data_IF_225903661045
#
_entry.id   IF_225903661045
#
_cell.length_a   1.000
_cell.length_b   1.000
_cell.length_c   1.000
_cell.angle_alpha   90.00
_cell.angle_beta   90.00
_cell.angle_gamma   90.00
#
_symmetry.space_group_name_H-M   'P 1'
#
loop_
_entity.id
_entity.type
_entity.pdbx_description
1 polymer ?
#
# COMPACT_ATOMS: atom_id res chain seq x y z
N UNK A 1 -3.26 -19.12 12.93
CA UNK A 1 -3.47 -18.07 11.96
C UNK A 1 -2.81 -17.74 11.50
N UNK A 2 -2.68 -17.16 10.30
CA UNK A 2 -1.77 -16.38 9.52
C UNK A 2 -1.71 -14.81 10.12
N UNK A 3 -0.92 -13.81 10.28
CA UNK A 3 -1.30 -12.51 10.55
C UNK A 3 -0.89 -11.80 9.66
N UNK A 4 -2.04 -11.13 9.55
CA UNK A 4 -2.42 -9.98 8.42
C UNK A 4 -2.42 -8.62 8.51
N UNK A 5 -1.14 -7.54 8.10
CA UNK A 5 -1.07 -6.44 8.53
C UNK A 5 -0.90 -5.68 7.04
N UNK A 6 -2.38 -4.44 6.85
CA UNK A 6 -2.58 -3.60 5.94
C UNK A 6 -1.71 -2.16 6.56
N UNK A 7 -0.49 -1.55 6.09
CA UNK A 7 0.13 -0.66 6.30
C UNK A 7 -0.39 0.63 5.13
N UNK A 8 -0.76 1.55 4.80
CA UNK A 8 -0.66 2.60 4.32
C UNK A 8 0.72 3.59 4.40
N UNK A 9 1.51 3.28 3.49
CA UNK A 9 2.41 4.41 3.80
C UNK A 9 2.41 5.83 3.38
N UNK A 10 3.24 6.83 4.42
CA UNK A 10 2.42 8.05 3.49
C UNK A 10 2.51 8.45 2.30
N UNK A 11 1.72 9.21 1.54
CA UNK A 11 2.15 9.44 0.49
C UNK A 11 2.15 8.55 -0.70
N UNK A 12 2.17 7.20 -0.01
CA UNK A 12 2.80 5.94 -0.79
C UNK A 12 1.59 5.06 -0.80
N UNK A 13 1.77 3.75 -1.42
CA UNK A 13 0.78 2.57 -1.51
C UNK A 13 0.52 2.07 -0.18
N UNK A 14 -1.10 0.59 -0.47
CA UNK A 14 -0.82 -0.17 0.85
C UNK A 14 0.31 -1.45 0.34
N UNK A 15 0.99 -1.65 1.50
CA UNK A 15 1.80 -2.47 1.46
C UNK A 15 0.91 -3.75 2.76
N UNK A 16 0.56 -4.68 1.67
CA UNK A 16 0.28 -5.97 2.44
C UNK A 16 1.21 -6.96 3.01
N UNK A 17 1.33 -7.46 4.38
CA UNK A 17 2.07 -8.32 5.00
C UNK A 17 1.22 -9.72 5.62
N UNK A 18 2.11 -10.51 5.51
CA UNK A 18 1.44 -12.04 5.53
C UNK A 18 2.88 -12.61 6.75
N UNK A 19 2.19 -12.57 7.94
CA UNK A 19 3.20 -13.31 8.43
C UNK A 19 4.82 -12.33 8.61
N UNK A 20 4.79 -10.68 8.55
CA UNK A 20 5.61 -10.30 8.58
C UNK A 20 6.86 -10.04 6.77
N UNK A 21 6.17 -11.26 5.74
CA UNK A 21 6.50 -10.66 4.70
C UNK A 21 5.40 -9.78 3.62
N UNK A 22 6.02 -8.86 3.34
CA UNK A 22 5.41 -8.05 2.31
C UNK A 22 5.03 -8.96 0.93
N UNK A 23 4.08 -8.86 0.65
CA UNK A 23 3.44 -9.42 -0.38
C UNK A 23 2.94 -9.52 -1.41
N UNK A 24 2.40 -8.09 -1.35
CA UNK A 24 2.21 -6.76 -2.18
C UNK A 24 2.20 -5.49 -1.87
N UNK A 25 1.92 -4.32 -2.79
CA UNK A 25 2.21 -3.40 -2.97
C UNK A 25 1.00 -2.56 -3.78
N UNK A 26 0.16 -1.93 -3.14
CA UNK A 26 -1.62 -2.01 -3.67
C UNK A 26 -1.34 -0.80 -4.25
N UNK A 27 -2.36 0.02 -5.27
CA UNK A 27 -2.42 1.39 -5.28
C UNK A 27 -3.68 2.16 -4.58
N UNK A 28 -2.63 3.11 -4.26
CA UNK A 28 -3.94 3.79 -2.76
C UNK A 28 -3.97 5.41 -3.76
N UNK A 29 -2.79 5.83 -4.94
CA UNK A 29 -3.39 7.21 -5.30
C UNK A 29 -4.32 6.96 -6.58
N UNK A 30 -4.84 5.79 -7.17
CA UNK A 30 -5.88 5.98 -7.95
C UNK A 30 -5.56 5.93 -9.35
N UNK A 31 -3.87 6.32 -9.63
CA UNK A 31 -3.14 6.86 -10.94
C UNK A 31 -2.68 5.59 -11.50
N UNK A 32 -2.13 4.65 -10.85
CA UNK A 32 -1.05 3.31 -11.30
C UNK A 32 -1.58 2.90 -12.55
N UNK A 33 -0.82 3.15 -13.87
CA UNK A 33 -1.02 2.45 -15.06
C UNK A 33 -1.06 0.74 -15.03
N UNK A 34 -0.60 0.44 -13.80
CA UNK A 34 -0.50 -1.46 -13.31
C UNK A 34 -1.58 -1.92 -12.53
N UNK A 35 -2.86 -1.11 -12.04
CA UNK A 35 -3.68 -1.53 -11.58
C UNK A 35 -3.86 -2.60 -11.45
N UNK A 36 -4.86 -3.53 -10.13
CA UNK A 36 -4.57 -3.08 -8.20
C UNK A 36 -3.11 -2.28 -8.16
N UNK A 37 -2.02 -2.83 -8.79
CA UNK A 37 -0.96 -2.63 -8.02
C UNK A 37 -0.62 -1.31 -8.30
N UNK A 38 1.04 -0.93 -6.89
CA UNK A 38 1.92 0.59 -7.52
C UNK A 38 2.63 0.35 -8.36
N UNK A 39 2.80 0.97 -9.43
CA UNK A 39 3.65 1.38 -10.20
C UNK A 39 4.73 2.78 -9.65
N UNK A 40 4.69 3.17 -8.61
CA UNK A 40 5.13 4.17 -8.71
C UNK A 40 4.83 5.97 -8.61
N UNK A 41 3.83 6.05 -9.64
CA UNK A 41 2.46 6.80 -10.01
C UNK A 41 2.65 7.72 -9.29
N UNK A 42 1.68 7.66 -7.96
CA UNK A 42 2.04 8.14 -6.47
C UNK A 42 3.19 9.34 -6.47
N UNK A 43 4.15 9.09 -6.75
CA UNK A 43 5.33 9.88 -6.65
C UNK A 43 5.61 11.34 -7.91
N UNK A 44 5.21 10.72 -9.17
CA UNK A 44 5.28 11.73 -9.94
C UNK A 44 4.15 12.57 -10.29
N UNK A 45 2.73 12.33 -9.41
CA UNK A 45 1.74 13.20 -9.36
C UNK A 45 1.73 13.99 -8.36
N UNK A 46 2.59 13.26 -7.15
CA UNK A 46 2.72 14.53 -5.99
C UNK A 46 1.74 14.18 -5.25
N UNK A 47 0.94 13.04 -4.75
CA UNK A 47 -0.29 12.33 -4.05
C UNK A 47 0.00 12.67 -2.42
N UNK A 48 -0.76 12.88 -1.78
CA UNK A 48 -0.82 13.02 -0.23
C UNK A 48 -1.93 12.52 0.21
N UNK A 49 -1.38 11.86 1.40
CA UNK A 49 -2.34 11.58 2.13
C UNK A 49 -1.30 10.93 3.13
N UNK A 50 -1.61 10.61 4.60
CA UNK A 50 -1.06 10.27 5.85
C UNK A 50 -1.34 9.05 5.79
N UNK A 51 0.12 8.30 6.30
CA UNK A 51 0.65 6.97 6.56
C UNK A 51 -1.11 6.46 8.10
N UNK A 52 -1.44 5.20 7.55
CA UNK A 52 -1.97 4.45 8.75
C UNK A 52 -1.47 2.59 8.55
N UNK A 53 -1.96 2.24 9.43
CA UNK A 53 -1.46 0.77 10.19
C UNK A 53 -2.88 0.22 10.29
N UNK A 54 -3.38 -1.00 9.44
CA UNK A 54 -4.58 -1.93 10.21
C UNK A 54 -3.80 -2.82 10.48
N UNK A 55 -3.98 -3.43 11.79
CA UNK A 55 -4.11 -5.49 11.85
C UNK A 55 -5.40 -6.02 11.63
N UNK A 56 -5.47 -7.17 10.84
CA UNK A 56 -6.52 -7.58 10.61
C UNK A 56 -7.19 -8.51 11.40
N UNK A 57 -6.15 -9.63 11.93
CA UNK A 57 -6.15 -10.45 12.57
C UNK A 57 -4.75 -10.84 13.51
#
# INVERSE_FOLDING_TARGET
MNKVTIKALENGPFIVEVDGKTVSALCRCGKSENKSNCDGTHTKIGFQANGSEIKII
#
